data_IF_302990296584
#
_entry.id   IF_302990296584
#
_cell.length_a   1.000
_cell.length_b   1.000
_cell.length_c   1.000
_cell.angle_alpha   90.00
_cell.angle_beta   90.00
_cell.angle_gamma   90.00
#
_symmetry.space_group_name_H-M   'P 1'
#
loop_
_entity.id
_entity.type
_entity.pdbx_description
1 polymer ?
#
# COMPACT_ATOMS: atom_id res chain seq x y z
N UNK A 1 -17.20 -17.63 -19.05
CA UNK A 1 -17.02 -16.07 -19.38
C UNK A 1 -17.36 -15.71 -17.62
N UNK A 2 -17.19 -15.28 -16.57
CA UNK A 2 -17.03 -14.96 -14.91
C UNK A 2 -17.02 -14.09 -14.88
N UNK A 3 -18.47 -13.30 -14.59
CA UNK A 3 -18.21 -11.84 -14.62
C UNK A 3 -17.70 -11.60 -13.12
N UNK A 4 -16.70 -11.09 -13.21
CA UNK A 4 -15.87 -10.28 -11.91
C UNK A 4 -17.10 -9.46 -11.29
N UNK A 5 -17.36 -10.25 -9.95
CA UNK A 5 -18.25 -9.02 -9.07
C UNK A 5 -16.84 -8.96 -7.87
N UNK A 6 -16.44 -7.47 -8.48
CA UNK A 6 -14.95 -7.22 -7.67
C UNK A 6 -16.05 -6.63 -5.69
N UNK A 7 -15.05 -7.01 -4.91
CA UNK A 7 -15.34 -6.96 -3.79
C UNK A 7 -15.43 -5.74 -3.45
N UNK A 8 -16.20 -4.84 -3.16
CA UNK A 8 -16.57 -3.26 -2.83
C UNK A 8 -16.56 -3.72 -1.63
N UNK A 9 -15.81 -3.01 -0.92
CA UNK A 9 -15.27 -3.47 0.22
C UNK A 9 -16.53 -2.34 1.23
N UNK A 10 -16.85 -2.68 2.54
CA UNK A 10 -18.01 -2.27 3.13
C UNK A 10 -17.65 -0.06 3.30
N UNK A 11 -16.80 0.01 3.36
CA UNK A 11 -16.75 1.45 3.30
C UNK A 11 -16.75 1.77 2.20
N UNK A 12 -16.52 1.32 1.03
CA UNK A 12 -16.85 1.47 -0.72
C UNK A 12 -18.46 1.60 -0.83
N UNK A 13 -19.23 0.90 -0.29
CA UNK A 13 -20.38 0.23 -0.50
C UNK A 13 -21.77 1.57 0.63
N UNK A 14 -20.84 1.91 1.16
CA UNK A 14 -21.35 3.00 1.88
C UNK A 14 -20.98 4.41 1.31
N UNK A 15 -20.34 4.68 0.71
CA UNK A 15 -20.09 5.85 0.09
C UNK A 15 -20.78 6.06 -1.45
N UNK A 16 -21.28 4.79 -2.06
CA UNK A 16 -21.69 4.88 -3.15
C UNK A 16 -22.80 4.86 -2.53
N UNK A 17 -23.61 4.11 -1.43
CA UNK A 17 -25.19 4.20 -0.97
C UNK A 17 -25.74 5.40 -0.77
N UNK A 18 -24.63 6.77 -0.24
CA UNK A 18 -24.64 7.95 0.22
C UNK A 18 -24.78 8.84 -1.08
N UNK A 19 -23.79 8.69 -1.94
CA UNK A 19 -23.60 9.42 -3.17
C UNK A 19 -24.87 9.04 -3.85
N UNK A 20 -25.36 7.86 -4.51
CA UNK A 20 -27.05 7.73 -4.55
C UNK A 20 -27.95 8.26 -4.40
N UNK A 21 -28.23 8.20 -2.96
CA UNK A 21 -28.85 9.25 -2.65
C UNK A 21 -28.63 10.57 -2.46
N UNK A 22 -27.82 10.93 -2.22
CA UNK A 22 -27.73 12.49 -2.49
C UNK A 22 -28.12 12.77 -3.89
N UNK A 23 -27.68 12.08 -4.94
CA UNK A 23 -28.04 12.24 -6.11
C UNK A 23 -29.58 12.14 -6.62
N UNK A 24 -30.29 11.65 -6.08
CA UNK A 24 -31.44 11.09 -6.40
C UNK A 24 -32.21 12.54 -5.40
N UNK A 25 -31.63 12.70 -4.43
CA UNK A 25 -31.73 14.34 -3.67
C UNK A 25 -32.06 15.63 -4.22
N UNK A 26 -30.87 15.50 -4.97
CA UNK A 26 -30.74 16.46 -6.29
C UNK A 26 -31.57 16.32 -7.31
N UNK A 27 -31.25 15.09 -8.04
CA UNK A 27 -32.70 14.99 -8.96
C UNK A 27 -34.05 15.25 -8.82
N UNK A 28 -34.59 14.53 -7.84
CA UNK A 28 -35.73 15.41 -7.10
C UNK A 28 -36.14 16.81 -6.92
N UNK A 29 -35.05 17.33 -6.75
CA UNK A 29 -35.31 19.07 -5.97
C UNK A 29 -35.16 19.80 -7.45
N UNK A 30 -34.06 19.50 -8.50
CA UNK A 30 -33.56 19.89 -9.72
C UNK A 30 -35.36 19.70 -10.76
N UNK A 31 -35.82 18.48 -10.47
CA UNK A 31 -37.32 18.30 -10.83
C UNK A 31 -38.42 19.13 -10.98
N UNK A 32 -38.61 19.09 -9.08
CA UNK A 32 -39.78 19.74 -8.37
C UNK A 32 -39.36 21.42 -9.00
N UNK A 33 -37.99 22.22 -9.06
CA UNK A 33 -37.54 23.22 -9.16
C UNK A 33 -37.46 23.43 -10.59
N UNK A 34 -37.63 22.77 -11.77
CA UNK A 34 -37.44 23.33 -12.78
C UNK A 34 -38.86 23.20 -13.70
N UNK A 35 -39.83 22.14 -13.02
CA UNK A 35 -41.26 22.31 -13.02
C UNK A 35 -42.06 23.83 -12.49
N UNK A 36 -41.06 24.61 -11.91
CA UNK A 36 -41.82 25.54 -11.58
C UNK A 36 -41.40 26.65 -12.07
N UNK A 37 -40.06 26.91 -13.26
CA UNK A 37 -39.64 27.63 -14.06
C UNK A 37 -39.67 27.59 -15.38
N UNK A 38 -41.17 27.69 -16.19
CA UNK A 38 -41.37 28.29 -17.22
C UNK A 38 -41.14 29.71 -17.53
N UNK A 39 -40.11 30.65 -17.26
CA UNK A 39 -40.52 31.83 -17.61
C UNK A 39 -41.39 31.96 -19.09
N UNK A 40 -42.19 32.74 -19.30
CA UNK A 40 -42.79 32.94 -20.20
C UNK A 40 -42.14 33.66 -21.57
N UNK A 41 -42.18 33.21 -23.14
CA UNK A 41 -41.70 33.76 -24.02
C UNK A 41 -41.06 35.03 -23.69
N UNK A 42 -40.07 35.69 -23.91
CA UNK A 42 -39.70 37.17 -23.57
C UNK A 42 -38.84 37.06 -25.33
N UNK A 43 -38.74 38.62 -25.25
CA UNK A 43 -38.23 38.54 -27.14
C UNK A 43 -36.81 38.23 -27.39
N UNK A 44 -36.51 37.70 -28.14
CA UNK A 44 -35.29 36.84 -28.43
C UNK A 44 -34.26 37.54 -28.40
N UNK A 45 -33.53 38.37 -27.50
CA UNK A 45 -32.03 39.38 -27.51
C UNK A 45 -31.04 37.75 -27.61
N UNK A 46 -29.80 37.63 -28.33
CA UNK A 46 -28.84 37.12 -28.26
C UNK A 46 -28.04 37.12 -26.99
N UNK A 47 -27.39 36.42 -26.12
CA UNK A 47 -27.37 36.34 -24.73
C UNK A 47 -26.21 37.16 -24.29
N UNK A 48 -25.38 37.89 -25.16
CA UNK A 48 -24.69 38.54 -25.19
C UNK A 48 -24.88 40.17 -25.25
N UNK A 49 -26.11 40.26 -25.72
CA UNK A 49 -26.56 41.80 -25.84
C UNK A 49 -27.50 41.86 -24.84
N UNK A 50 -28.19 40.83 -23.93
CA UNK A 50 -28.92 40.87 -22.89
C UNK A 50 -28.61 41.80 -21.65
N UNK A 51 -29.40 42.76 -21.53
CA UNK A 51 -29.42 44.14 -20.44
C UNK A 51 -28.39 42.96 -18.95
N UNK A 52 -27.64 43.63 -18.10
CA UNK A 52 -26.73 43.37 -17.38
C UNK A 52 -28.45 42.88 -16.36
N UNK A 53 -28.00 42.37 -15.09
CA UNK A 53 -29.37 42.11 -14.41
C UNK A 53 -29.19 43.56 -13.46
N UNK A 54 -30.19 43.81 -12.78
CA UNK A 54 -30.68 45.27 -12.09
C UNK A 54 -29.56 45.00 -10.87
N UNK A 55 -29.09 46.80 -10.55
CA UNK A 55 -28.41 46.52 -9.59
C UNK A 55 -29.01 46.39 -8.18
N UNK A 56 -30.08 46.40 -7.96
CA UNK A 56 -30.83 45.60 -6.66
C UNK A 56 -30.72 44.36 -6.73
N UNK A 57 -30.68 43.62 -8.31
CA UNK A 57 -30.80 42.18 -8.39
C UNK A 57 -29.34 41.64 -8.06
N UNK A 58 -28.59 42.39 -8.48
CA UNK A 58 -27.03 42.04 -8.15
C UNK A 58 -26.49 41.92 -6.50
N UNK A 59 -27.41 43.20 -5.76
CA UNK A 59 -26.90 43.05 -4.50
C UNK A 59 -27.73 42.42 -3.67
N UNK A 60 -28.64 41.59 -3.75
CA UNK A 60 -29.76 40.80 -2.98
C UNK A 60 -29.85 39.37 -3.73
N UNK A 61 -30.71 39.18 -4.46
CA UNK A 61 -31.16 37.65 -4.83
C UNK A 61 -29.78 37.08 -5.63
N UNK A 62 -28.98 37.80 -6.35
CA UNK A 62 -27.82 36.82 -6.78
C UNK A 62 -26.49 36.86 -5.88
N UNK A 63 -26.29 37.85 -4.98
CA UNK A 63 -25.50 37.86 -3.84
C UNK A 63 -25.57 36.69 -3.18
N UNK A 64 -26.75 36.47 -2.22
CA UNK A 64 -27.26 36.10 -1.61
C UNK A 64 -27.38 34.56 -2.19
N UNK A 65 -27.87 34.16 -3.20
CA UNK A 65 -27.56 32.77 -3.80
C UNK A 65 -25.92 32.54 -3.61
N UNK A 66 -24.65 33.19 -4.14
CA UNK A 66 -23.28 33.31 -4.15
C UNK A 66 -23.03 33.12 -2.81
N UNK A 67 -23.39 33.05 -2.19
CA UNK A 67 -23.09 33.67 -0.56
C UNK A 67 -23.88 31.72 0.03
N UNK A 68 -24.83 31.70 -0.28
CA UNK A 68 -25.67 30.36 0.44
C UNK A 68 -24.89 29.56 -0.21
N UNK A 69 -24.05 29.24 -1.23
CA UNK A 69 -23.37 28.05 -2.12
C UNK A 69 -22.03 27.73 -1.34
N UNK A 70 -21.21 29.20 -1.65
CA UNK A 70 -19.83 28.97 -0.56
C UNK A 70 -20.43 28.88 1.17
N UNK A 71 -21.18 29.07 1.78
CA UNK A 71 -21.68 28.62 3.14
C UNK A 71 -21.75 27.01 3.02
N UNK A 72 -22.70 26.70 2.11
CA UNK A 72 -22.47 25.28 1.92
C UNK A 72 -21.37 24.66 1.67
N UNK A 73 -20.65 24.61 1.03
CA UNK A 73 -19.39 24.51 0.70
C UNK A 73 -18.58 24.41 1.53
N UNK A 74 -18.15 25.68 2.45
CA UNK A 74 -17.15 25.98 3.65
C UNK A 74 -17.96 24.76 4.76
N UNK A 75 -19.31 24.71 5.21
CA UNK A 75 -20.17 23.44 5.79
C UNK A 75 -19.63 22.27 5.43
N UNK A 76 -19.52 21.68 3.95
CA UNK A 76 -19.38 20.57 3.81
C UNK A 76 -17.80 20.61 3.93
N UNK A 77 -16.82 21.23 3.91
CA UNK A 77 -15.53 20.80 3.97
C UNK A 77 -15.31 20.92 5.18
N UNK A 78 -15.74 21.65 6.12
CA UNK A 78 -15.60 21.79 7.85
C UNK A 78 -16.25 20.61 8.43
N UNK A 79 -17.09 19.17 7.88
CA UNK A 79 -17.59 18.20 8.21
C UNK A 79 -17.15 17.20 7.56
N UNK A 80 -17.11 17.43 6.68
CA UNK A 80 -15.68 16.11 6.03
C UNK A 80 -14.19 15.94 5.77
N UNK A 81 -13.84 17.20 6.01
CA UNK A 81 -12.13 17.12 6.58
C UNK A 81 -12.05 16.27 7.92
N UNK A 82 -12.84 16.64 8.81
CA UNK A 82 -12.39 15.81 10.25
C UNK A 82 -12.89 14.75 9.72
N UNK A 83 -14.02 14.06 9.43
CA UNK A 83 -14.51 13.27 9.06
C UNK A 83 -13.55 12.00 8.35
N UNK A 84 -12.97 12.68 7.07
CA UNK A 84 -11.75 11.53 6.65
C UNK A 84 -10.47 11.29 7.75
N UNK A 85 -10.27 12.47 8.16
CA UNK A 85 -9.24 12.02 9.45
C UNK A 85 -9.42 10.99 10.67
N UNK A 86 -11.09 11.17 10.99
CA UNK A 86 -11.66 10.09 12.01
C UNK A 86 -11.10 8.44 11.12
N UNK A 87 -11.67 8.45 9.78
CA UNK A 87 -11.36 7.10 9.13
C UNK A 87 -10.07 6.95 8.39
N UNK A 88 -8.95 7.92 8.42
CA UNK A 88 -7.75 7.52 7.68
C UNK A 88 -6.55 6.81 8.36
N UNK A 89 -6.72 6.63 10.01
CA UNK A 89 -5.51 5.74 10.67
C UNK A 89 -5.73 4.58 10.15
N UNK A 90 -7.25 4.15 9.99
CA UNK A 90 -7.84 2.89 9.67
C UNK A 90 -7.52 2.58 8.06
N UNK A 91 -7.77 3.44 6.96
CA UNK A 91 -7.21 3.04 5.65
C UNK A 91 -5.65 2.89 5.45
N UNK A 92 -5.00 3.76 6.29
CA UNK A 92 -3.26 3.75 6.09
C UNK A 92 -2.89 2.06 6.43
N UNK A 93 -3.85 1.78 7.78
CA UNK A 93 -3.22 0.91 7.95
C UNK A 93 -3.78 -0.64 7.10
N UNK A 94 -5.01 -0.54 6.13
CA UNK A 94 -5.53 -1.53 5.62
C UNK A 94 -4.58 -1.50 4.28
N UNK A 95 -4.29 -0.44 3.64
CA UNK A 95 -3.44 -0.30 2.66
C UNK A 95 -2.06 -0.52 2.89
N UNK A 96 -1.41 -0.50 4.35
CA UNK A 96 0.01 -0.92 3.95
C UNK A 96 -0.12 -2.47 4.32
N UNK A 97 -1.08 -3.20 5.50
CA UNK A 97 -1.19 -4.85 5.34
C UNK A 97 -1.42 -5.23 3.65
N UNK A 98 -2.41 -4.69 2.79
CA UNK A 98 -2.32 -4.98 1.46
C UNK A 98 -1.02 -5.12 0.33
N UNK A 99 -0.63 -3.40 0.85
CA UNK A 99 0.92 -3.61 0.04
C UNK A 99 2.21 -4.45 0.64
N UNK A 100 2.01 -5.14 1.69
CA UNK A 100 3.12 -5.79 2.19
C UNK A 100 2.15 -7.47 1.70
N UNK A 101 1.02 -7.52 2.09
CA UNK A 101 0.98 -8.92 1.04
C UNK A 101 1.50 -9.63 -0.25
N UNK A 102 0.79 -8.19 -0.85
CA UNK A 102 1.09 -8.14 -2.27
C UNK A 102 2.64 -8.14 -2.60
N UNK A 103 3.44 -7.53 -1.72
CA UNK A 103 4.89 -7.78 -2.30
C UNK A 103 5.17 -8.87 -1.44
N UNK A 104 4.72 -9.75 -0.30
CA UNK A 104 5.11 -11.06 -0.18
C UNK A 104 4.76 -12.07 -1.21
N UNK A 105 3.49 -11.69 -1.70
CA UNK A 105 2.80 -12.87 -3.52
C UNK A 105 4.05 -12.42 -4.15
N UNK A 106 4.58 -11.11 -4.51
CA UNK A 106 6.12 -10.92 -5.85
C UNK A 106 7.00 -11.50 -5.26
N UNK A 107 7.41 -11.39 -4.33
CA UNK A 107 8.30 -12.07 -3.37
C UNK A 107 8.05 -13.43 -3.38
N UNK A 108 7.70 -14.15 -3.27
CA UNK A 108 7.02 -15.61 -3.55
C UNK A 108 7.22 -16.14 -4.68
N UNK A 109 6.90 -15.72 -6.04
CA UNK A 109 6.86 -15.31 -7.57
C UNK A 109 8.81 -15.61 -7.76
N UNK A 110 9.21 -14.32 -7.26
CA UNK A 110 10.70 -14.92 -7.11
C UNK A 110 11.74 -15.53 -6.90
N UNK A 111 11.24 -16.08 -5.45
CA UNK A 111 11.90 -17.17 -5.04
C UNK A 111 11.45 -18.75 -5.81
N UNK A 112 10.89 -18.83 -6.75
CA UNK A 112 10.50 -20.08 -7.47
C UNK A 112 11.19 -20.01 -8.65
N UNK A 113 11.43 -21.14 -9.68
CA UNK A 113 11.45 -20.78 -10.78
C UNK A 113 11.01 -20.62 -11.64
N UNK A 114 12.12 -19.27 -12.35
CA UNK A 114 11.84 -18.98 -13.83
C UNK A 114 10.77 -19.68 -15.01
N UNK A 115 9.88 -19.35 -15.02
CA UNK A 115 9.58 -20.14 -16.32
C UNK A 115 8.84 -18.98 -17.32
N UNK A 116 8.04 -19.92 -18.29
CA UNK A 116 7.32 -18.91 -19.58
C UNK A 116 6.42 -17.96 -18.47
N UNK A 117 5.52 -18.84 -17.65
CA UNK A 117 4.26 -18.93 -16.47
C UNK A 117 4.76 -17.97 -15.63
N UNK A 118 6.20 -17.71 -15.10
CA UNK A 118 6.86 -16.99 -13.54
C UNK A 118 8.23 -16.51 -14.57
N UNK A 119 8.05 -15.42 -15.50
CA UNK A 119 9.07 -14.86 -16.00
C UNK A 119 10.20 -13.89 -14.90
N UNK A 120 9.51 -13.63 -13.54
CA UNK A 120 10.24 -12.82 -12.45
C UNK A 120 10.98 -14.17 -11.87
N UNK A 121 11.38 -15.22 -11.47
CA UNK A 121 11.83 -16.62 -11.04
C UNK A 121 12.79 -16.23 -10.85
N UNK A 122 13.53 -16.31 -9.96
CA UNK A 122 15.21 -16.31 -9.82
C UNK A 122 15.35 -17.97 -9.04
N UNK A 123 14.75 -18.78 -9.11
CA UNK A 123 15.27 -19.95 -8.44
C UNK A 123 15.66 -20.16 -7.26
N UNK A 124 15.30 -19.45 -6.18
CA UNK A 124 16.06 -19.37 -4.63
C UNK A 124 15.84 -20.99 -4.21
N UNK A 125 14.50 -21.53 -4.32
CA UNK A 125 14.37 -22.97 -3.98
C UNK A 125 14.59 -24.08 -4.50
N UNK A 126 15.90 -23.57 -5.23
CA UNK A 126 16.67 -24.73 -6.04
C UNK A 126 17.91 -25.20 -5.22
N UNK A 127 18.36 -24.02 -4.39
CA UNK A 127 19.00 -24.23 -3.01
C UNK A 127 18.58 -24.54 -1.36
N UNK A 128 17.38 -23.77 -1.40
CA UNK A 128 16.79 -23.68 -0.02
C UNK A 128 15.66 -24.71 -0.26
N UNK A 129 15.30 -25.69 -1.15
CA UNK A 129 14.17 -26.49 -1.10
C UNK A 129 12.94 -25.59 -1.04
N UNK A 130 11.87 -26.55 -1.62
CA UNK A 130 10.83 -26.35 -1.84
C UNK A 130 9.81 -24.92 -0.43
N UNK A 131 9.71 -24.17 -0.96
CA UNK A 131 8.68 -23.19 0.44
C UNK A 131 10.26 -22.94 1.27
N UNK A 132 11.52 -22.45 0.55
CA UNK A 132 12.72 -22.42 1.45
C UNK A 132 12.91 -22.93 3.00
N UNK A 133 12.24 -24.12 3.22
CA UNK A 133 12.66 -25.13 3.99
C UNK A 133 13.73 -25.23 4.48
N UNK A 134 15.47 -24.93 3.83
CA UNK A 134 16.23 -25.79 3.84
C UNK A 134 16.56 -26.93 2.77
N UNK A 135 17.78 -26.82 2.55
CA UNK A 135 18.28 -28.00 1.54
C UNK A 135 19.48 -27.99 1.46
N UNK A 136 20.23 -28.89 0.67
CA UNK A 136 21.21 -29.33 0.40
C UNK A 136 21.81 -28.73 -1.13
N UNK A 137 23.21 -28.52 -1.04
CA UNK A 137 23.45 -28.17 -2.31
C UNK A 137 25.42 -28.55 -2.24
N UNK A 138 26.04 -28.34 -3.96
CA UNK A 138 26.94 -28.99 -3.78
C UNK A 138 28.31 -27.84 -4.46
N UNK A 139 29.04 -27.47 -3.25
CA UNK A 139 29.93 -26.21 -3.77
C UNK A 139 31.15 -26.89 -3.41
N UNK A 140 32.04 -26.80 -4.68
CA UNK A 140 33.19 -27.40 -4.36
C UNK A 140 33.88 -28.80 -4.28
N UNK A 141 32.71 -29.43 -4.76
CA UNK A 141 32.50 -30.78 -4.67
C UNK A 141 32.34 -31.52 -3.25
N UNK A 142 32.05 -30.94 -2.29
CA UNK A 142 31.43 -31.29 -1.02
C UNK A 142 29.93 -30.77 -0.82
N UNK A 143 28.81 -31.29 -0.55
CA UNK A 143 27.81 -31.08 0.30
C UNK A 143 27.83 -30.27 0.91
N UNK A 144 27.33 -29.38 1.01
CA UNK A 144 26.79 -27.89 2.04
C UNK A 144 25.52 -28.35 2.32
N UNK A 145 25.08 -27.78 3.44
CA UNK A 145 23.78 -27.82 3.86
C UNK A 145 23.32 -26.21 4.07
N UNK A 146 21.96 -25.83 3.32
CA UNK A 146 21.55 -24.74 2.73
C UNK A 146 20.96 -24.40 4.10
N UNK A 147 20.57 -22.69 4.46
CA UNK A 147 19.99 -22.68 5.57
C UNK A 147 18.54 -22.65 5.49
N UNK A 148 17.87 -23.21 6.35
CA UNK A 148 16.32 -22.71 6.19
C UNK A 148 15.79 -22.03 6.27
N UNK A 149 15.13 -21.08 5.61
CA UNK A 149 14.75 -19.65 5.14
C UNK A 149 13.70 -19.08 6.43
N UNK A 150 13.02 -20.45 6.72
CA UNK A 150 11.36 -19.82 7.52
C UNK A 150 11.98 -19.77 9.43
N UNK A 151 13.06 -20.16 9.60
CA UNK A 151 13.62 -19.59 11.00
C UNK A 151 14.46 -18.38 11.06
N UNK A 152 15.07 -18.10 9.82
CA UNK A 152 16.26 -17.31 9.76
C UNK A 152 15.84 -15.95 10.93
N UNK A 153 14.85 -15.20 11.16
CA UNK A 153 14.45 -14.51 12.06
C UNK A 153 14.79 -14.96 13.43
N UNK A 154 15.11 -16.27 14.08
CA UNK A 154 15.43 -16.56 14.89
C UNK A 154 16.85 -16.54 15.16
N UNK A 155 17.72 -16.10 14.53
CA UNK A 155 19.54 -15.84 14.47
C UNK A 155 19.66 -16.64 15.30
N UNK A 156 21.25 -17.33 15.95
CA UNK A 156 22.03 -17.45 16.53
C UNK A 156 20.83 -19.05 16.89
N UNK A 157 19.85 -18.55 17.54
CA UNK A 157 19.02 -19.55 18.23
C UNK A 157 18.39 -20.38 17.85
N UNK A 158 18.42 -20.42 16.18
CA UNK A 158 17.86 -21.13 15.13
C UNK A 158 18.56 -21.75 14.10
N UNK A 159 20.02 -21.59 14.71
CA UNK A 159 21.40 -21.94 13.80
C UNK A 159 21.40 -20.87 12.91
N UNK A 160 21.18 -19.81 12.54
CA UNK A 160 21.63 -18.81 11.67
C UNK A 160 22.64 -17.37 12.55
N UNK A 161 23.66 -17.91 13.13
CA UNK A 161 24.51 -16.67 13.95
C UNK A 161 25.26 -15.76 13.21
N UNK A 162 24.86 -15.61 11.65
CA UNK A 162 25.09 -14.53 10.77
C UNK A 162 24.37 -13.18 10.90
N UNK A 163 23.38 -13.43 11.63
CA UNK A 163 21.69 -12.99 10.90
C UNK A 163 21.66 -12.45 12.67
N UNK A 164 21.68 -10.98 12.78
CA UNK A 164 21.13 -10.47 14.22
C UNK A 164 20.46 -9.58 13.86
N UNK A 165 20.07 -8.88 12.68
CA UNK A 165 18.78 -7.81 11.89
C UNK A 165 18.91 -8.28 10.96
N UNK A 166 17.53 -7.70 10.88
CA UNK A 166 16.95 -7.90 9.72
C UNK A 166 17.54 -7.35 8.41
N UNK A 167 19.06 -6.31 8.35
CA UNK A 167 19.70 -5.47 7.57
C UNK A 167 20.66 -6.39 7.50
N UNK A 168 21.08 -7.59 8.19
CA UNK A 168 21.99 -8.45 7.79
C UNK A 168 21.62 -9.61 6.66
N UNK A 169 19.86 -9.83 6.71
CA UNK A 169 19.13 -10.78 6.14
C UNK A 169 19.07 -10.17 4.52
N UNK A 170 18.92 -8.23 4.63
CA UNK A 170 18.77 -7.62 3.56
C UNK A 170 20.27 -7.91 2.88
N UNK A 171 21.42 -7.44 3.37
CA UNK A 171 22.80 -7.55 2.81
C UNK A 171 23.30 -9.22 2.60
N UNK A 172 23.08 -10.14 3.47
CA UNK A 172 23.09 -11.56 2.79
C UNK A 172 22.14 -11.47 1.53
N UNK A 173 21.34 -11.30 1.55
CA UNK A 173 20.24 -11.38 -0.22
C UNK A 173 21.21 -10.79 -1.47
N UNK A 174 21.26 -9.56 -0.87
CA UNK A 174 21.77 -8.30 -1.59
C UNK A 174 23.45 -8.82 -2.54
N UNK A 175 24.19 -8.87 -1.78
CA UNK A 175 25.41 -9.43 -1.35
C UNK A 175 26.08 -10.91 -1.97
N UNK A 176 24.74 -11.53 -1.53
CA UNK A 176 25.12 -13.02 -1.23
C UNK A 176 25.94 -13.25 -0.25
N UNK A 177 26.92 -14.68 -0.40
CA UNK A 177 27.63 -15.13 0.82
C UNK A 177 28.72 -15.22 0.23
N UNK A 178 29.66 -14.50 0.38
CA UNK A 178 31.10 -14.64 0.06
C UNK A 178 31.78 -16.23 1.18
N UNK A 179 32.36 -17.07 -0.34
CA UNK A 179 32.87 -18.58 0.27
C UNK A 179 31.71 -19.94 0.34
N UNK A 180 30.61 -19.35 -0.51
CA UNK A 180 29.32 -20.03 -0.53
C UNK A 180 29.13 -20.15 -2.22
N UNK A 181 28.05 -21.09 -2.58
CA UNK A 181 27.51 -20.92 -4.17
C UNK A 181 26.73 -20.13 -3.98
N UNK A 182 25.81 -19.06 -2.77
CA UNK A 182 24.76 -17.94 -2.89
C UNK A 182 25.39 -17.09 -3.50
N UNK A 183 24.82 -16.76 -4.59
CA UNK A 183 25.04 -15.37 -5.35
C UNK A 183 24.42 -14.43 -4.63
N UNK A 184 25.25 -13.00 -5.31
CA UNK A 184 24.84 -11.33 -5.28
C UNK A 184 23.63 -11.70 -5.95
N UNK A 185 22.10 -11.18 -5.32
CA UNK A 185 21.22 -10.73 -6.31
C UNK A 185 20.87 -9.36 -6.29
N UNK A 186 21.60 -8.27 -5.96
CA UNK A 186 21.20 -6.86 -5.78
C UNK A 186 21.92 -6.60 -7.19
N UNK A 187 21.99 -5.82 -8.24
CA UNK A 187 22.27 -5.15 -8.94
C UNK A 187 23.11 -4.21 -8.30
N UNK A 188 23.55 -4.05 -7.36
CA UNK A 188 24.39 -3.12 -6.75
C UNK A 188 25.34 -3.70 -6.34
N UNK A 189 25.43 -5.04 -6.37
CA UNK A 189 26.24 -6.15 -6.30
C UNK A 189 26.91 -7.20 -7.40
N UNK A 190 26.52 -6.46 -8.90
CA UNK A 190 26.35 -7.54 -9.81
C UNK A 190 25.75 -8.44 -9.75
N UNK A 191 24.33 -8.78 -9.02
CA UNK A 191 23.18 -9.68 -9.56
C UNK A 191 22.40 -9.04 -10.27
N UNK A 192 20.95 -9.38 -10.23
CA UNK A 192 20.15 -9.25 -11.61
C UNK A 192 18.54 -8.34 -10.56
N UNK A 193 18.83 -8.55 -9.65
CA UNK A 193 17.26 -7.85 -8.60
C UNK A 193 17.78 -6.21 -8.70
N UNK A 194 16.05 -5.55 -8.61
CA UNK A 194 16.46 -4.16 -8.08
C UNK A 194 15.45 -4.29 -6.67
N UNK A 195 16.52 -2.89 -6.22
CA UNK A 195 15.97 -2.98 -4.30
C UNK A 195 15.14 -3.13 -4.38
N UNK A 196 13.79 -2.67 -5.25
CA UNK A 196 12.14 -3.39 -4.95
C UNK A 196 12.04 -5.18 -4.86
N UNK A 197 12.35 -5.73 -6.06
CA UNK A 197 12.49 -7.08 -5.51
C UNK A 197 13.27 -8.09 -4.64
N UNK A 198 14.36 -7.16 -4.03
CA UNK A 198 15.21 -7.52 -3.31
C UNK A 198 13.78 -7.63 -1.73
N UNK A 199 13.18 -6.21 -1.71
CA UNK A 199 12.62 -6.11 -0.82
C UNK A 199 10.98 -6.89 -0.69
N UNK A 200 10.73 -7.39 -2.01
CA UNK A 200 9.66 -8.28 -1.61
C UNK A 200 10.12 -9.53 -1.73
N UNK A 201 11.65 -10.09 -2.02
CA UNK A 201 11.65 -11.37 -1.25
C UNK A 201 11.88 -11.29 -0.09
N UNK A 202 12.40 -10.12 0.88
CA UNK A 202 12.24 -10.16 2.30
C UNK A 202 11.02 -10.17 2.72
N UNK A 203 10.20 -9.74 2.36
CA UNK A 203 8.98 -9.59 2.89
C UNK A 203 7.99 -10.71 2.42
N UNK A 204 8.47 -11.31 1.75
CA UNK A 204 7.85 -13.13 2.01
C UNK A 204 8.93 -13.69 2.63
N UNK A 205 9.77 -14.12 2.59
CA UNK A 205 10.80 -14.23 4.02
C UNK A 205 10.14 -14.19 5.69
N UNK A 206 9.96 -12.64 5.16
CA UNK A 206 8.90 -12.39 6.52
C UNK A 206 7.80 -13.29 6.44
N UNK A 207 7.12 -12.90 5.83
CA UNK A 207 5.84 -13.81 5.89
C UNK A 207 5.34 -14.96 5.87
N UNK A 208 6.48 -15.76 5.74
CA UNK A 208 6.74 -17.50 6.24
C UNK A 208 8.01 -17.77 7.32
N UNK A 209 8.07 -16.66 8.34
CA UNK A 209 8.92 -16.89 9.24
C UNK A 209 7.62 -18.17 10.52
N UNK A 210 8.84 -18.94 10.95
CA UNK A 210 8.17 -19.93 12.13
C UNK A 210 8.60 -19.95 13.37
N UNK A 211 8.97 -18.66 13.53
CA UNK A 211 9.50 -17.91 14.71
C UNK A 211 8.45 -17.06 15.70
N UNK A 212 8.46 -17.72 16.99
CA UNK A 212 7.76 -16.99 17.89
C UNK A 212 8.05 -14.95 17.96
N UNK A 213 7.48 -13.91 17.69
CA UNK A 213 7.42 -12.68 17.75
C UNK A 213 8.47 -12.46 18.77
N UNK A 214 8.18 -12.81 20.08
CA UNK A 214 8.82 -12.35 20.94
C UNK A 214 10.29 -12.77 20.58
N UNK A 215 10.67 -14.01 19.53
CA UNK A 215 12.32 -14.09 19.92
C UNK A 215 12.69 -13.81 17.84
N UNK A 216 11.96 -13.14 17.76
CA UNK A 216 12.07 -13.01 16.00
C UNK A 216 12.88 -11.22 16.16
N UNK A 217 13.68 -11.34 15.43
CA UNK A 217 14.79 -10.41 15.61
C UNK A 217 14.70 -9.77 14.52
N UNK A 218 14.08 -9.86 13.19
CA UNK A 218 13.65 -8.95 12.49
C UNK A 218 12.31 -8.19 12.59
N UNK A 219 11.53 -8.58 12.91
CA UNK A 219 10.66 -7.65 13.44
C UNK A 219 10.53 -7.01 14.86
N UNK A 220 11.47 -7.75 15.86
CA UNK A 220 10.94 -7.24 17.20
C UNK A 220 12.27 -6.76 17.56
N UNK A 221 12.89 -5.45 18.03
CA UNK A 221 13.69 -4.77 18.35
C UNK A 221 14.05 -5.17 19.63
N UNK A 222 13.05 -5.88 20.49
CA UNK A 222 13.21 -6.13 21.82
C UNK A 222 13.65 -7.51 22.08
N UNK A 223 13.75 -8.31 20.85
CA UNK A 223 13.89 -9.72 21.19
C UNK A 223 15.56 -10.08 21.27
N UNK A 224 15.87 -10.74 22.13
CA UNK A 224 17.13 -11.37 22.63
C UNK A 224 17.91 -11.62 21.61
N UNK A 225 19.23 -11.19 21.13
CA UNK A 225 20.16 -11.17 20.81
C UNK A 225 19.98 -10.03 19.15
N UNK A 226 18.75 -9.43 18.99
CA UNK A 226 18.73 -8.43 18.16
C UNK A 226 19.44 -7.60 18.42
N UNK A 227 20.40 -7.23 17.68
CA UNK A 227 21.21 -5.86 17.72
C UNK A 227 20.87 -4.17 17.21
N UNK A 228 21.07 -3.62 18.01
CA UNK A 228 20.37 -2.29 18.09
C UNK A 228 20.45 -1.74 16.82
N UNK A 229 19.28 -2.06 16.26
CA UNK A 229 19.21 -0.96 14.87
C UNK A 229 19.27 0.60 15.19
N UNK A 230 19.83 1.01 14.01
CA UNK A 230 20.20 2.63 14.14
C UNK A 230 19.06 3.65 13.57
N UNK A 231 17.96 3.18 13.89
CA UNK A 231 16.82 3.64 13.07
C UNK A 231 15.83 3.80 14.28
N UNK A 232 16.45 4.90 15.46
CA UNK A 232 15.70 5.95 15.99
C UNK A 232 15.77 6.99 15.64
N UNK A 233 14.99 7.84 15.01
CA UNK A 233 15.19 9.05 14.80
C UNK A 233 15.43 9.88 15.79
N UNK A 234 15.95 10.65 15.77
CA UNK A 234 16.25 11.57 17.72
C UNK A 234 14.94 12.36 17.25
N UNK A 235 14.39 12.30 18.23
CA UNK A 235 13.22 12.59 19.24
C UNK A 235 13.18 14.46 18.88
N UNK A 236 12.69 15.26 18.22
CA UNK A 236 13.62 16.39 18.37
C UNK A 236 12.57 16.92 19.99
N UNK A 237 13.58 17.20 20.97
CA UNK A 237 13.53 18.28 22.11
C UNK A 237 13.40 19.38 21.10
N UNK A 238 11.90 20.00 21.45
CA UNK A 238 12.10 21.56 21.49
C UNK A 238 11.90 21.88 22.78
N UNK A 239 12.47 23.10 23.09
CA UNK A 239 12.77 23.96 24.25
C UNK A 239 11.80 25.35 23.63
#
# INVERSE_FOLDING_TARGET
>A
MSVLLGQVSAGRAVLIGVAAGILVVVVALAFLTARRRRPAPGPDIPPGMRPGPSDADLEKPVLERLLAWGGVFIVFMAIWVPTVFLFEPRTNRDDTVEMLERSAARGKLITMAGTEENPMGFNCERCHGPGLGGGQNVYNGNIVQVPNLRTVCGGEATGHPQITSLDDLVRVIAEGRTGTDMPSWSVRFAGAMHDQQINDVIDYILSIQEVPEEQNICENPAAPGASASPSASPGGTEG
#
